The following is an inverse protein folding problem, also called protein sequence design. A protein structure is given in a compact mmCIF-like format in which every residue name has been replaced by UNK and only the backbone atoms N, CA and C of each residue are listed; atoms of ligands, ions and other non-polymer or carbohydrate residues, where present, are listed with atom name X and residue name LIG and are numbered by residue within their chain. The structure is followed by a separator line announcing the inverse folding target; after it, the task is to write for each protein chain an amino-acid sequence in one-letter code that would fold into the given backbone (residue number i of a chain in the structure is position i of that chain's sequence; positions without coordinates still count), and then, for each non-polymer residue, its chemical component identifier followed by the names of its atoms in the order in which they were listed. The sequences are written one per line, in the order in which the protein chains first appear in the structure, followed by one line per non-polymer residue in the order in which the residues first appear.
data_IF_974298000265
#
_entry.id   IF_974298000265
#
_cell.length_a   1.000
_cell.length_b   1.000
_cell.length_c   1.000
_cell.angle_alpha   90.00
_cell.angle_beta   90.00
_cell.angle_gamma   90.00
#
_symmetry.space_group_name_H-M   'P 1'
#
loop_
_entity.id
_entity.type
_entity.pdbx_description
1 polymer ?
#
# COMPACT_ATOMS: atom_id res chain seq x y z
N UNK A 1 13.39 -9.81 20.83
CA UNK A 1 13.91 -8.23 20.49
C UNK A 1 15.03 -8.42 19.59
N UNK A 2 15.66 -9.31 19.28
CA UNK A 2 16.87 -9.16 18.40
C UNK A 2 16.29 -9.17 16.98
N UNK A 3 14.89 -10.27 16.68
CA UNK A 3 14.89 -10.62 15.37
C UNK A 3 14.56 -8.79 14.65
N UNK A 4 13.22 -7.85 15.43
CA UNK A 4 13.22 -7.00 14.74
C UNK A 4 14.36 -6.25 13.94
N UNK A 5 15.50 -5.81 14.76
CA UNK A 5 16.65 -5.21 14.34
C UNK A 5 17.44 -5.75 13.25
N UNK A 6 17.26 -7.02 12.73
CA UNK A 6 17.96 -7.24 11.83
C UNK A 6 17.05 -7.22 10.55
N UNK A 7 15.33 -7.19 10.51
CA UNK A 7 14.64 -7.04 9.14
C UNK A 7 14.85 -5.83 8.80
N UNK A 8 14.95 -4.85 9.53
CA UNK A 8 15.09 -3.40 9.24
C UNK A 8 16.02 -3.07 7.85
N UNK A 9 17.19 -3.35 8.01
CA UNK A 9 17.55 -3.16 6.89
C UNK A 9 17.44 -4.24 5.38
N UNK A 10 16.63 -4.91 5.60
CA UNK A 10 16.46 -6.19 4.25
C UNK A 10 15.09 -5.55 4.02
N UNK A 11 14.36 -4.66 4.96
CA UNK A 11 13.13 -3.80 4.40
C UNK A 11 13.72 -2.57 3.58
N UNK A 12 14.38 -2.34 3.85
CA UNK A 12 15.23 -0.83 3.13
C UNK A 12 15.27 -0.82 1.97
N UNK A 13 16.26 -2.44 1.77
CA UNK A 13 16.57 -2.42 0.91
C UNK A 13 15.75 -3.10 -0.40
N UNK A 14 14.55 -3.77 0.47
CA UNK A 14 13.43 -4.01 -0.94
C UNK A 14 12.33 -3.06 -0.60
N UNK A 15 13.15 -1.61 -0.39
CA UNK A 15 12.26 0.00 -0.53
C UNK A 15 11.14 0.00 0.27
N UNK A 16 11.06 -0.74 0.91
CA UNK A 16 10.31 -0.08 2.72
C UNK A 16 11.24 1.28 2.80
N UNK A 17 10.30 2.42 2.61
CA UNK A 17 10.36 3.90 3.29
C UNK A 17 9.94 3.64 4.68
N UNK A 18 8.82 3.39 5.18
CA UNK A 18 8.70 3.34 6.32
C UNK A 18 6.89 2.59 6.99
N UNK A 19 6.85 3.14 7.70
CA UNK A 19 5.49 2.60 8.25
C UNK A 19 4.20 3.99 9.09
N UNK A 20 3.24 3.15 9.31
CA UNK A 20 2.72 4.58 9.54
C UNK A 20 1.17 3.76 10.42
N UNK A 21 0.47 4.26 11.10
CA UNK A 21 -0.61 3.88 11.85
C UNK A 21 -1.64 4.75 11.90
N UNK A 22 -2.90 4.86 11.90
CA UNK A 22 -3.60 5.88 11.36
C UNK A 22 -4.74 5.69 12.18
N UNK A 23 -5.32 6.19 13.84
CA UNK A 23 -6.57 6.51 14.37
C UNK A 23 -7.54 7.15 13.06
N UNK A 24 -8.41 5.73 13.01
CA UNK A 24 -9.75 6.29 11.59
C UNK A 24 -10.44 7.56 12.84
N UNK A 25 -10.76 7.12 13.61
CA UNK A 25 -11.97 7.98 14.46
C UNK A 25 -11.49 9.17 14.80
N UNK A 26 -10.16 9.80 14.77
CA UNK A 26 -9.39 10.56 15.37
C UNK A 26 -8.88 11.35 14.11
N UNK A 27 -8.86 11.03 13.14
CA UNK A 27 -8.66 11.35 11.98
C UNK A 27 -7.24 12.19 11.87
N UNK A 28 -6.01 10.81 12.48
CA UNK A 28 -4.94 11.47 12.96
C UNK A 28 -4.17 10.29 12.45
N UNK A 29 -2.84 10.41 11.94
CA UNK A 29 -1.94 9.37 11.58
C UNK A 29 -0.18 9.27 12.08
N UNK A 30 0.41 8.52 12.65
CA UNK A 30 1.23 8.58 12.99
C UNK A 30 2.34 7.87 11.86
N UNK A 31 3.65 8.58 11.97
CA UNK A 31 4.38 8.24 11.18
C UNK A 31 5.56 7.51 11.45
N UNK A 32 6.30 6.61 11.70
CA UNK A 32 7.80 6.79 11.53
C UNK A 32 9.16 7.60 11.18
N UNK A 33 10.26 7.30 11.58
CA UNK A 33 10.84 8.56 11.02
C UNK A 33 11.11 8.43 9.55
N UNK A 34 11.18 7.50 8.67
CA UNK A 34 11.38 7.04 7.36
C UNK A 34 9.81 7.60 6.69
N UNK A 35 9.06 7.46 7.01
CA UNK A 35 7.50 7.59 6.57
C UNK A 35 7.63 9.03 6.79
N UNK A 36 7.82 10.24 7.46
CA UNK A 36 8.05 11.57 8.13
C UNK A 36 8.94 11.98 7.28
N UNK A 37 9.73 11.83 7.24
CA UNK A 37 10.56 12.33 6.37
C UNK A 37 10.59 12.42 4.38
N UNK A 38 9.72 11.77 4.06
CA UNK A 38 9.88 11.64 2.60
C UNK A 38 7.91 12.01 2.33
N UNK A 39 7.32 11.58 3.43
CA UNK A 39 5.74 12.05 3.16
C UNK A 39 5.38 13.02 3.62
N UNK A 40 5.70 13.49 5.07
CA UNK A 40 5.83 14.96 5.82
C UNK A 40 6.74 15.60 5.23
N UNK A 41 7.84 15.35 5.25
CA UNK A 41 8.95 16.52 4.26
C UNK A 41 9.68 16.86 5.91
N UNK A 42 9.44 16.20 7.19
CA UNK A 42 10.27 16.38 8.19
C UNK A 42 10.16 15.13 8.79
N UNK A 43 11.41 14.68 8.86
CA UNK A 43 11.79 13.28 10.13
C UNK A 43 11.68 14.08 11.56
N UNK A 44 11.36 15.03 11.95
CA UNK A 44 10.96 15.20 13.43
C UNK A 44 9.65 15.16 13.59
N UNK A 45 8.84 15.65 12.56
CA UNK A 45 7.32 14.87 12.90
C UNK A 45 7.13 13.28 13.16
N UNK A 46 8.32 12.52 13.10
CA UNK A 46 8.09 10.74 13.40
C UNK A 46 7.32 11.00 14.78
N UNK A 47 6.48 9.64 15.16
CA UNK A 47 6.30 9.25 16.26
C UNK A 47 4.32 10.35 16.99
N UNK A 48 4.70 11.28 16.09
CA UNK A 48 3.62 12.46 16.38
C UNK A 48 2.00 12.60 15.55
N UNK A 49 1.31 12.30 16.65
CA UNK A 49 -0.52 12.18 15.96
C UNK A 49 -0.46 13.31 15.09
N UNK A 50 -0.58 13.05 13.54
CA UNK A 50 -0.98 13.80 12.39
C UNK A 50 -2.38 14.13 11.80
N UNK A 51 -2.67 15.09 11.15
CA UNK A 51 -3.64 15.06 10.68
C UNK A 51 -2.98 14.38 9.21
N UNK A 52 -4.09 14.35 8.10
CA UNK A 52 -3.87 13.46 7.03
C UNK A 52 -2.91 14.08 6.04
N UNK A 53 -3.27 15.52 6.20
CA UNK A 53 -2.89 16.35 5.12
C UNK A 53 -1.75 17.24 5.59
N UNK A 54 -1.43 16.55 6.79
CA UNK A 54 0.06 16.81 7.28
C UNK A 54 1.01 15.92 7.27
N UNK A 55 0.50 15.03 7.46
CA UNK A 55 1.38 13.31 7.47
C UNK A 55 1.51 13.00 5.40
N UNK A 56 0.60 13.56 5.05
CA UNK A 56 0.53 13.36 3.35
C UNK A 56 0.97 14.42 2.57
N UNK A 57 1.53 15.80 3.39
CA UNK A 57 1.74 17.24 2.69
C UNK A 57 2.59 17.37 1.44
N UNK A 58 3.67 16.52 1.15
CA UNK A 58 4.26 15.71 0.02
C UNK A 58 3.98 15.66 -1.11
N UNK A 59 2.80 15.25 -1.10
CA UNK A 59 2.05 14.26 -2.58
C UNK A 59 1.74 15.02 -3.62
N UNK A 60 2.02 14.56 -4.83
CA UNK A 60 1.97 15.44 -5.92
C UNK A 60 0.70 15.89 -6.33
N UNK A 61 0.16 17.65 -6.28
CA UNK A 61 -1.28 18.37 -6.19
C UNK A 61 -1.95 17.07 -7.32
N UNK A 62 -1.90 16.75 -8.69
CA UNK A 62 -2.59 16.19 -9.55
C UNK A 62 -3.23 14.87 -8.94
N UNK A 63 -2.63 14.02 -7.79
CA UNK A 63 -2.58 12.72 -7.29
C UNK A 63 -3.34 13.30 -5.52
N UNK A 64 -3.40 14.44 -5.15
CA UNK A 64 -4.19 14.37 -4.04
C UNK A 64 -5.58 14.26 -3.78
N UNK A 65 -6.65 14.78 -4.98
CA UNK A 65 -8.02 14.70 -4.90
C UNK A 65 -8.40 13.24 -5.22
N UNK A 66 -7.19 12.48 -5.97
CA UNK A 66 -7.60 10.82 -6.05
C UNK A 66 -7.73 10.07 -5.01
N UNK A 67 -6.08 10.18 -4.63
CA UNK A 67 -5.98 9.54 -3.00
C UNK A 67 -6.63 10.13 -1.73
N UNK A 68 -6.83 11.02 -1.24
CA UNK A 68 -7.46 11.40 -0.41
C UNK A 68 -9.24 11.00 -0.32
N UNK A 69 -9.54 10.64 -2.19
CA UNK A 69 -10.84 9.82 -2.27
C UNK A 69 -10.89 8.28 -1.93
N UNK A 70 -9.73 7.63 -2.23
CA UNK A 70 -9.20 6.51 -2.16
C UNK A 70 -9.17 6.46 -0.79
N UNK A 71 -8.59 6.82 0.56
CA UNK A 71 -8.69 7.19 1.77
C UNK A 71 -9.91 7.12 2.63
N UNK A 72 -10.87 7.87 2.23
CA UNK A 72 -11.86 8.11 2.60
C UNK A 72 -12.88 6.91 2.55
N UNK A 73 -12.63 6.63 1.38
CA UNK A 73 -13.38 5.00 0.67
C UNK A 73 -13.14 3.98 1.64
N UNK A 74 -11.65 3.91 1.60
CA UNK A 74 -11.33 2.93 2.88
C UNK A 74 -11.52 2.86 4.22
N UNK A 75 -11.32 4.55 4.42
CA UNK A 75 -11.65 4.53 5.83
C UNK A 75 -12.78 4.16 6.38
N UNK A 76 -14.55 4.35 5.87
CA UNK A 76 -15.47 4.18 5.41
C UNK A 76 -15.76 2.33 5.47
N UNK A 77 -15.05 1.53 4.65
CA UNK A 77 -15.82 0.54 4.49
C UNK A 77 -14.79 -0.51 5.10
N UNK A 78 -13.35 -0.42 5.62
CA UNK A 78 -12.07 -0.74 6.10
C UNK A 78 -11.80 -1.72 5.11
N UNK A 79 -11.02 -3.28 5.70
CA UNK A 79 -10.26 -4.21 4.49
C UNK A 79 -9.09 -3.46 3.97
N UNK A 80 -8.53 -3.81 3.23
CA UNK A 80 -7.48 -4.07 2.56
C UNK A 80 -7.12 -2.69 1.37
N UNK A 81 -6.16 -1.79 1.86
CA UNK A 81 -5.41 -0.71 1.12
C UNK A 81 -4.79 -1.01 0.49
N UNK A 82 -4.52 -0.50 -1.08
CA UNK A 82 -3.13 -0.34 -1.63
C UNK A 82 -3.64 1.12 -2.41
N UNK A 83 -2.44 1.73 -2.58
CA UNK A 83 -2.43 2.81 -3.77
C UNK A 83 -1.01 3.57 -3.69
N UNK A 84 -0.90 3.53 -5.28
CA UNK A 84 0.77 4.01 -5.56
C UNK A 84 0.06 5.50 -6.12
N UNK A 85 1.33 6.31 -6.17
CA UNK A 85 1.31 7.80 -5.79
C UNK A 85 2.52 8.69 -6.28
N UNK A 86 2.77 9.99 -6.56
CA UNK A 86 3.52 10.53 -6.16
C UNK A 86 3.14 11.30 -5.70
N UNK A 87 5.24 11.41 -5.10
CA UNK A 87 5.86 12.52 -3.95
C UNK A 87 6.55 13.57 -4.18
N UNK A 88 6.56 14.38 -4.20
CA UNK A 88 7.54 15.57 -4.58
C UNK A 88 8.71 15.67 -3.21
N UNK A 89 9.81 15.31 -3.55
CA UNK A 89 11.43 15.70 -2.97
C UNK A 89 11.44 17.28 -2.25
N UNK A 90 12.16 17.77 -1.89
CA UNK A 90 12.67 18.88 -1.46
C UNK A 90 13.31 19.56 -2.56
N UNK A 91 14.14 18.81 -3.55
CA UNK A 91 14.29 19.26 -4.79
C UNK A 91 13.72 19.64 -5.80
N UNK A 92 12.14 18.92 -5.50
CA UNK A 92 10.96 19.07 -6.63
C UNK A 92 11.13 17.67 -7.62
N UNK A 93 11.98 16.59 -7.09
CA UNK A 93 12.15 15.38 -8.17
C UNK A 93 10.75 14.39 -7.43
N UNK A 94 10.18 13.71 -8.39
CA UNK A 94 9.24 13.02 -8.39
C UNK A 94 9.54 11.31 -8.12
N UNK A 95 9.14 11.08 -6.75
CA UNK A 95 9.56 9.47 -6.33
C UNK A 95 7.72 9.17 -6.30
N UNK A 96 7.80 7.32 -6.94
CA UNK A 96 6.38 7.22 -6.80
C UNK A 96 6.58 5.97 -5.25
N UNK A 97 5.50 6.17 -4.33
CA UNK A 97 5.19 5.62 -3.37
C UNK A 97 3.85 4.59 -3.28
N UNK A 98 4.40 3.52 -3.20
CA UNK A 98 3.35 1.93 -3.24
C UNK A 98 3.05 2.56 -1.38
N UNK A 99 1.37 2.48 -1.07
CA UNK A 99 1.13 2.67 0.26
C UNK A 99 0.14 1.26 0.59
N UNK A 100 0.56 0.46 1.02
CA UNK A 100 -0.06 -0.76 1.43
C UNK A 100 -0.31 -0.66 3.11
N UNK A 101 -1.45 -1.32 3.16
CA UNK A 101 -2.10 -1.70 4.31
C UNK A 101 -3.36 -2.14 4.74
N UNK A 102 -3.67 -2.25 6.09
CA UNK A 102 -5.20 -2.67 6.45
C UNK A 102 -5.61 -1.82 7.39
N UNK A 103 -7.52 -1.66 7.49
CA UNK A 103 -7.88 -0.64 8.21
C UNK A 103 -8.92 -2.20 8.69
N UNK A 104 -8.86 -1.86 10.17
CA UNK A 104 -9.83 -2.94 10.73
C UNK A 104 -9.87 -2.89 12.18
N UNK A 105 -10.78 -3.34 12.80
CA UNK A 105 -10.97 -2.97 14.51
C UNK A 105 -9.97 -3.49 15.07
N UNK A 106 -9.66 -2.64 16.07
CA UNK A 106 -8.24 -3.05 16.93
C UNK A 106 -9.50 -3.52 18.53
N UNK A 107 -8.27 -4.10 19.24
CA UNK A 107 -9.19 -5.47 20.41
C UNK A 107 -10.09 -4.47 21.27
N UNK A 108 -9.81 -3.47 20.89
CA UNK A 108 -11.11 -2.56 21.76
C UNK A 108 -12.52 -1.80 20.78
N UNK A 109 -12.62 -2.24 19.72
CA UNK A 109 -13.76 -2.14 18.92
C UNK A 109 -13.42 -1.03 17.64
N UNK A 110 -12.44 -0.14 17.98
CA UNK A 110 -11.97 0.96 17.51
C UNK A 110 -11.24 0.73 15.81
N UNK A 111 -11.49 1.50 14.96
CA UNK A 111 -11.23 1.83 13.61
C UNK A 111 -9.66 2.12 13.44
N UNK A 112 -8.67 1.03 13.14
CA UNK A 112 -7.72 1.51 12.98
C UNK A 112 -6.84 0.88 11.57
N UNK A 113 -5.76 1.57 11.32
CA UNK A 113 -5.30 1.59 10.08
C UNK A 113 -3.50 1.46 10.25
N UNK A 114 -2.90 0.23 9.70
CA UNK A 114 -1.32 -0.06 9.78
C UNK A 114 -1.47 -0.30 8.45
N UNK A 115 -0.06 0.12 8.20
CA UNK A 115 0.79 -0.35 7.15
C UNK A 115 2.04 0.62 7.01
N UNK A 116 2.33 0.05 5.68
CA UNK A 116 3.47 0.30 4.90
C UNK A 116 3.85 1.26 4.13
N UNK A 117 4.82 2.46 3.79
CA UNK A 117 5.24 2.90 2.37
C UNK A 117 6.62 2.16 1.95
N UNK A 118 6.16 2.08 0.50
CA UNK A 118 7.46 1.02 -0.29
C UNK A 118 7.74 2.34 -1.54
N UNK A 119 9.30 2.95 -1.91
CA UNK A 119 9.63 3.36 -3.37
C UNK A 119 9.84 2.64 -4.15
N UNK A 120 9.01 3.02 -5.24
CA UNK A 120 8.75 2.26 -6.44
C UNK A 120 9.17 2.58 -7.67
N UNK A 121 9.85 3.84 -7.49
CA UNK A 121 10.77 4.55 -8.02
C UNK A 121 11.81 3.43 -9.27
N UNK A 122 12.34 2.82 -8.67
CA UNK A 122 13.04 2.49 -9.47
C UNK A 122 12.43 1.55 -10.85
N UNK A 123 12.62 1.95 -11.90
CA UNK A 123 11.87 0.85 -12.85
C UNK A 123 10.86 1.78 -13.93
N UNK A 124 10.54 2.50 -12.97
CA UNK A 124 9.37 3.89 -14.04
C UNK A 124 9.89 4.91 -14.69
N UNK A 125 9.47 5.38 -15.58
CA UNK A 125 9.98 6.02 -16.45
C UNK A 125 8.83 7.65 -15.58
N UNK A 126 9.62 8.88 -16.12
CA UNK A 126 8.77 9.94 -15.19
C UNK A 126 7.56 9.92 -15.88
N UNK A 127 6.54 10.93 -15.16
CA UNK A 127 5.49 11.81 -15.69
C UNK A 127 3.73 11.42 -16.52
N UNK A 128 3.66 10.49 -16.00
CA UNK A 128 2.12 9.43 -15.79
C UNK A 128 1.42 10.01 -14.79
N UNK A 129 0.34 10.73 -14.71
CA UNK A 129 -0.35 10.65 -13.99
C UNK A 129 -0.92 9.33 -12.95
N UNK A 130 -1.01 9.34 -11.76
CA UNK A 130 -1.30 7.80 -10.98
C UNK A 130 -3.04 7.95 -11.30
N UNK A 131 -3.87 8.53 -11.34
CA UNK A 131 -5.07 8.23 -11.83
C UNK A 131 -4.87 8.12 -12.99
N UNK A 132 -4.51 8.17 -14.10
CA UNK A 132 -3.88 7.48 -15.71
C UNK A 132 -4.04 6.28 -15.65
N UNK A 133 -3.29 5.58 -14.89
CA UNK A 133 -2.46 4.25 -14.28
C UNK A 133 -3.47 3.53 -13.73
N UNK A 134 -4.46 3.85 -12.68
CA UNK A 134 -5.45 3.25 -12.16
C UNK A 134 -6.77 3.49 -13.11
N UNK A 135 -6.96 4.22 -14.29
CA UNK A 135 -8.43 4.20 -15.36
C UNK A 135 -8.25 3.04 -16.24
N UNK A 136 -7.44 2.34 -16.41
CA UNK A 136 -7.16 1.05 -16.67
C UNK A 136 -7.96 -0.14 -15.47
N UNK A 137 -9.15 0.35 -15.43
CA UNK A 137 -10.13 -1.02 -14.85
C UNK A 137 -9.38 -2.04 -15.72
N UNK A 138 -8.14 -2.71 -14.70
CA UNK A 138 -8.47 -4.22 -15.30
C UNK A 138 -9.48 -4.48 -13.90
N UNK A 139 -10.15 -5.47 -14.11
CA UNK A 139 -11.36 -6.03 -13.48
C UNK A 139 -10.74 -6.40 -12.26
N UNK A 140 -11.69 -6.11 -11.23
CA UNK A 140 -10.84 -6.91 -9.84
C UNK A 140 -10.75 -8.32 -9.68
N UNK A 141 -11.10 -8.91 -10.58
CA UNK A 141 -11.18 -10.50 -10.72
C UNK A 141 -9.54 -10.86 -11.68
N UNK A 142 -9.01 -10.14 -12.40
CA UNK A 142 -8.17 -10.25 -13.45
C UNK A 142 -6.70 -9.64 -12.61
N UNK A 143 -7.10 -8.66 -11.64
CA UNK A 143 -6.09 -8.42 -10.84
C UNK A 143 -5.96 -9.39 -9.41
N UNK A 144 -6.86 -9.80 -9.66
CA UNK A 144 -7.31 -11.33 -8.38
C UNK A 144 -6.22 -12.53 -8.79
N UNK A 145 -6.24 -12.78 -10.41
CA UNK A 145 -5.82 -13.79 -10.87
C UNK A 145 -4.39 -13.69 -10.98
N UNK A 146 -4.05 -12.37 -10.88
CA UNK A 146 -2.12 -12.18 -11.26
C UNK A 146 -1.75 -12.46 -10.27
N UNK A 147 -2.39 -12.19 -9.02
CA UNK A 147 -1.88 -12.00 -7.25
C UNK A 147 -1.97 -13.63 -6.68
N UNK A 148 -3.04 -14.25 -7.74
CA UNK A 148 -2.88 -15.78 -7.51
C UNK A 148 -1.74 -16.40 -7.80
N UNK A 149 -1.71 -16.28 -9.32
CA UNK A 149 -0.79 -17.12 -10.38
C UNK A 149 0.39 -16.46 -9.52
N UNK A 150 1.13 -15.58 -9.21
CA UNK A 150 2.36 -14.86 -7.82
C UNK A 150 2.49 -15.83 -6.80
N UNK A 151 0.95 -15.93 -6.37
CA UNK A 151 1.28 -16.73 -5.01
C UNK A 151 1.57 -18.43 -5.30
N UNK A 152 0.69 -18.98 -6.21
CA UNK A 152 0.85 -20.45 -6.82
C UNK A 152 2.34 -20.27 -7.44
N UNK A 153 2.72 -19.68 -8.14
CA UNK A 153 4.01 -19.68 -8.50
C UNK A 153 5.36 -19.79 -7.23
N UNK A 154 5.55 -18.68 -5.89
CA UNK A 154 5.84 -18.94 -4.67
C UNK A 154 5.67 -19.96 -4.10
N UNK A 155 4.56 -20.27 -4.01
CA UNK A 155 3.91 -21.98 -3.11
C UNK A 155 4.76 -22.88 -3.98
N UNK A 156 4.85 -23.17 -5.27
CA UNK A 156 5.92 -24.17 -5.68
C UNK A 156 7.04 -24.50 -5.73
N UNK A 157 7.54 -23.35 -5.02
CA UNK A 157 9.28 -23.58 -4.20
C UNK A 157 9.47 -24.17 -3.57
N UNK A 158 8.19 -24.19 -2.62
CA UNK A 158 8.34 -24.97 -1.08
C UNK A 158 7.67 -25.87 -0.95
N UNK A 159 8.00 -26.34 0.39
CA UNK A 159 6.69 -27.56 0.59
C UNK A 159 5.90 -27.32 1.46
N UNK A 160 4.28 -26.81 0.16
CA UNK A 160 3.46 -26.58 1.03
C UNK A 160 2.19 -26.96 -0.07
N UNK A 161 1.85 -28.31 -0.21
CA UNK A 161 1.09 -29.18 -0.82
C UNK A 161 -0.14 -28.10 -0.97
N UNK A 162 -0.94 -28.24 0.41
CA UNK A 162 -1.87 -28.23 0.73
C UNK A 162 -2.24 -26.35 0.39
N UNK A 163 -1.16 -25.56 0.54
CA UNK A 163 -1.50 -23.79 0.10
C UNK A 163 -1.56 -24.16 -1.41
N UNK A 164 -0.76 -24.76 -2.34
CA UNK A 164 -1.07 -25.03 -3.81
C UNK A 164 -2.31 -25.24 -4.47
N UNK A 165 -2.56 -26.27 -3.14
CA UNK A 165 -4.06 -27.01 -4.10
C UNK A 165 -5.24 -25.37 -3.89
N UNK A 166 -4.66 -25.04 -2.91
CA UNK A 166 -5.96 -23.83 -2.67
C UNK A 166 -5.89 -22.58 -3.70
N UNK A 167 -4.45 -22.36 -3.84
CA UNK A 167 -4.41 -21.70 -5.15
C UNK A 167 -4.92 -21.93 -6.46
N UNK A 168 -4.82 -23.73 -6.92
CA UNK A 168 -5.36 -23.78 -7.77
C UNK A 168 -7.24 -24.12 -8.21
N UNK A 169 -7.79 -24.28 -6.77
CA UNK A 169 -8.67 -23.88 -6.63
C UNK A 169 -9.39 -22.46 -6.84
N UNK A 170 -8.79 -21.72 -6.00
CA UNK A 170 -8.69 -20.37 -6.82
C UNK A 170 -8.40 -19.29 -7.99
N UNK A 171 -7.70 -19.68 -8.57
CA UNK A 171 -7.39 -19.53 -9.81
C UNK A 171 -8.41 -19.48 -10.98
N UNK A 172 -8.87 -21.57 -10.83
CA UNK A 172 -9.73 -22.38 -11.33
C UNK A 172 -11.23 -21.51 -11.25
N UNK A 173 -11.72 -21.55 -10.65
CA UNK A 173 -13.05 -20.36 -9.62
C UNK A 173 -12.95 -18.81 -10.39
N UNK A 174 -11.70 -17.89 -10.20
CA UNK A 174 -11.59 -16.94 -10.94
C UNK A 174 -11.76 -17.02 -12.61
N UNK A 175 -11.07 -18.16 -12.96
CA UNK A 175 -11.15 -18.00 -14.38
C UNK A 175 -12.38 -18.57 -15.09
N UNK A 176 -13.03 -19.24 -14.53
CA UNK A 176 -14.55 -19.83 -14.76
C UNK A 176 -15.53 -18.42 -14.54
N UNK A 177 -15.57 -17.66 -13.58
CA UNK A 177 -15.68 -16.48 -13.57
C UNK A 177 -16.16 -15.57 -14.17
N UNK A 178 -14.27 -15.29 -15.18
CA UNK A 178 -13.93 -14.21 -15.51
C UNK A 178 -14.74 -14.81 -17.28
N UNK A 179 -14.68 -16.34 -17.45
CA UNK A 179 -15.19 -16.94 -18.61
C UNK A 179 -16.65 -16.87 -18.69
N UNK A 180 -17.36 -16.33 -17.71
CA UNK A 180 -19.13 -16.53 -17.98
C UNK A 180 -19.48 -14.91 -18.40
N UNK A 181 -18.21 -14.08 -18.44
CA UNK A 181 -18.52 -12.43 -18.66
C UNK A 181 -18.31 -12.50 -20.04
N UNK A 182 -17.81 -13.01 -20.65
CA UNK A 182 -17.41 -12.63 -22.10
C UNK A 182 -18.74 -13.94 -22.85
#
# INVERSE_FOLDING_TARGET
MVALTAAIPALRAAGVIGIWNTDVAAGRSVLDEGAAAVLAGNAGLAGQPLPLETALGRIHPDDRDWLFGQIRQARRTGGFFSAEFRVLSEEGNVRWILNRGTISQNESGRMQGLGAYIDTTVGRGSDVPAALLTQGIEDPLIVAADRCIEAHTALTQGDHADLRSLSELLLTSIGRTLAQRL
#
